data_IF_966825880522
#
_entry.id   IF_966825880522
#
_cell.length_a   1.000
_cell.length_b   1.000
_cell.length_c   1.000
_cell.angle_alpha   90.00
_cell.angle_beta   90.00
_cell.angle_gamma   90.00
#
_symmetry.space_group_name_H-M   'P 1'
#
loop_
_entity.id
_entity.type
_entity.pdbx_description
1 polymer ?
#
# COMPACT_ATOMS: atom_id res chain seq x y z
N UNK A 1 -10.89 -5.34 5.82
CA UNK A 1 -11.46 -4.95 6.82
C UNK A 1 -11.84 -3.38 6.43
N UNK A 2 -10.96 -3.25 5.97
CA UNK A 2 -10.99 -1.58 4.91
C UNK A 2 -11.65 -1.62 3.61
N UNK A 3 -11.13 -2.75 2.75
CA UNK A 3 -11.68 -2.71 1.24
C UNK A 3 -12.82 -3.39 1.44
N UNK A 4 -13.88 -4.20 2.50
CA UNK A 4 -14.80 -4.69 2.71
C UNK A 4 -16.23 -3.13 2.82
N UNK A 5 -15.20 -2.67 3.96
CA UNK A 5 -15.72 -1.30 4.24
C UNK A 5 -16.45 -0.46 3.44
N UNK A 6 -15.14 -0.06 3.04
CA UNK A 6 -15.75 0.96 1.75
C UNK A 6 -16.42 0.27 0.38
N UNK A 7 -16.56 -0.83 0.09
CA UNK A 7 -17.28 -1.39 -0.77
C UNK A 7 -18.75 -1.83 -0.18
N UNK A 8 -18.82 -1.72 0.92
CA UNK A 8 -19.71 -2.52 1.60
C UNK A 8 -20.92 -0.39 1.73
N UNK A 9 -19.93 0.43 2.52
CA UNK A 9 -20.79 1.77 2.83
C UNK A 9 -20.49 3.07 1.68
N UNK A 10 -19.26 3.46 1.37
CA UNK A 10 -19.26 4.42 0.65
C UNK A 10 -17.86 4.07 -0.18
N UNK A 11 -17.83 3.29 -1.42
CA UNK A 11 -17.29 2.82 -2.48
C UNK A 11 -16.42 3.96 -2.92
N UNK A 12 -14.73 4.09 -2.69
CA UNK A 12 -13.99 4.98 -2.63
C UNK A 12 -12.62 4.26 -3.55
N UNK A 13 -11.76 4.67 -4.64
CA UNK A 13 -10.82 4.29 -4.65
C UNK A 13 -9.65 4.25 -3.67
N UNK A 14 -9.39 2.79 -3.94
CA UNK A 14 -8.11 2.04 -3.07
C UNK A 14 -7.08 1.46 -3.79
N UNK A 15 -6.04 2.02 -2.69
CA UNK A 15 -4.74 0.90 -2.65
C UNK A 15 -4.24 0.10 -1.67
N UNK A 16 -3.43 -0.71 -1.82
CA UNK A 16 -2.69 -1.64 -0.60
C UNK A 16 -0.99 -1.38 -0.87
N UNK A 17 -0.65 -1.00 0.48
CA UNK A 17 0.67 -0.87 0.45
C UNK A 17 1.23 -1.70 1.55
N UNK A 18 2.10 -2.92 1.40
CA UNK A 18 2.18 -3.57 2.52
C UNK A 18 3.03 -4.93 1.82
N UNK A 19 2.98 -6.06 2.28
CA UNK A 19 3.94 -7.14 1.93
C UNK A 19 2.98 -7.93 0.86
N UNK A 20 3.88 -8.26 0.19
CA UNK A 20 2.83 -8.46 -1.39
C UNK A 20 2.92 -10.08 -1.57
N UNK A 21 1.94 -10.72 -0.62
CA UNK A 21 2.30 -12.13 -0.84
C UNK A 21 3.50 -12.47 -0.71
N UNK A 22 4.53 -12.48 0.02
CA UNK A 22 5.95 -13.04 0.13
C UNK A 22 6.27 -13.59 1.85
N UNK A 23 6.86 -14.12 1.99
CA UNK A 23 7.67 -14.19 3.25
C UNK A 23 8.66 -13.09 3.73
N UNK A 24 8.70 -12.20 4.92
CA UNK A 24 9.50 -11.22 5.53
C UNK A 24 11.14 -12.05 5.40
N UNK A 25 12.29 -11.25 5.80
CA UNK A 25 13.25 -11.57 5.95
C UNK A 25 13.82 -10.78 7.03
N UNK A 26 15.01 -11.98 7.33
CA UNK A 26 15.58 -10.80 8.68
C UNK A 26 16.88 -10.03 8.21
N UNK A 27 16.54 -8.62 8.96
CA UNK A 27 18.15 -7.77 8.33
C UNK A 27 17.24 -6.18 9.28
N UNK A 28 17.87 -5.65 8.59
CA UNK A 28 17.81 -4.33 8.91
C UNK A 28 16.90 -3.23 8.52
N UNK A 29 15.40 -2.93 9.52
CA UNK A 29 14.24 -2.22 9.09
C UNK A 29 13.86 -1.50 8.01
N UNK A 30 14.98 -0.26 8.25
CA UNK A 30 14.44 0.62 7.17
C UNK A 30 14.71 -0.21 5.33
N UNK A 31 16.18 -0.85 5.34
CA UNK A 31 16.54 -1.65 4.09
C UNK A 31 15.60 -2.13 3.76
N UNK A 32 15.01 -3.42 4.59
CA UNK A 32 13.42 -3.96 4.35
C UNK A 32 12.17 -3.40 4.02
N UNK A 33 12.18 -2.22 4.27
CA UNK A 33 10.76 -1.81 3.73
C UNK A 33 11.15 -1.36 2.44
N UNK A 34 12.25 -0.74 2.03
CA UNK A 34 12.53 -0.21 0.93
C UNK A 34 12.85 -1.33 -0.21
N UNK A 35 13.46 -2.71 0.02
CA UNK A 35 13.58 -3.78 -0.34
C UNK A 35 11.76 -4.20 -0.55
N UNK A 36 11.05 -4.17 0.42
CA UNK A 36 9.70 -4.93 -0.11
C UNK A 36 8.43 -3.87 -0.37
N UNK A 37 9.23 -2.69 -1.12
CA UNK A 37 8.71 -1.66 -1.65
C UNK A 37 7.19 -0.97 -0.52
N UNK A 38 7.51 -0.67 0.58
CA UNK A 38 6.69 -0.21 1.50
C UNK A 38 7.82 1.27 1.88
N UNK A 39 8.33 1.90 1.74
CA UNK A 39 9.68 2.52 1.97
C UNK A 39 8.64 4.23 1.62
N UNK A 40 9.11 5.21 1.85
CA UNK A 40 8.37 6.42 1.77
C UNK A 40 7.81 6.75 0.16
N UNK A 41 9.12 6.39 -0.40
CA UNK A 41 8.79 6.84 -2.16
C UNK A 41 7.39 5.46 -2.21
N UNK A 42 7.63 4.69 -1.98
CA UNK A 42 6.31 3.71 -2.32
C UNK A 42 4.88 4.24 -1.64
N UNK A 43 5.00 4.82 -0.42
CA UNK A 43 3.76 5.24 -0.21
C UNK A 43 3.69 6.60 -0.64
N UNK A 44 4.53 7.61 -1.11
CA UNK A 44 4.28 8.36 -1.62
C UNK A 44 3.24 7.98 -3.47
N UNK A 45 4.07 7.31 -4.25
CA UNK A 45 3.61 6.82 -5.64
C UNK A 45 2.49 6.19 -5.56
N UNK A 46 1.71 5.27 -3.81
CA UNK A 46 0.72 4.93 -3.97
C UNK A 46 -0.65 5.85 -3.76
N UNK A 47 -0.51 6.80 -2.88
CA UNK A 47 -0.90 8.28 -2.90
C UNK A 47 -1.52 9.01 -4.19
N UNK A 48 -0.57 9.07 -4.92
CA UNK A 48 -0.16 9.62 -6.07
C UNK A 48 -1.22 8.60 -7.26
N UNK A 49 -1.01 7.53 -7.54
CA UNK A 49 -2.11 6.33 -7.81
C UNK A 49 -3.25 6.64 -7.62
N UNK A 50 -3.42 6.31 -6.22
CA UNK A 50 -5.07 6.51 -5.99
C UNK A 50 -5.61 7.83 -6.03
N UNK A 51 -5.31 8.96 -5.77
CA UNK A 51 -6.03 10.50 -6.73
C UNK A 51 -5.86 10.52 -8.07
N UNK A 52 -5.21 9.54 -8.99
CA UNK A 52 -5.31 9.76 -10.36
C UNK A 52 -6.32 8.72 -11.03
N UNK A 53 -7.11 8.33 -9.99
CA UNK A 53 -8.20 7.15 -9.88
C UNK A 53 -9.51 7.61 -9.66
N UNK A 54 -9.64 8.70 -8.74
CA UNK A 54 -10.44 9.69 -8.16
C UNK A 54 -11.13 10.53 -9.84
N UNK A 55 -11.86 9.76 -11.42
CA UNK A 55 -12.22 10.68 -11.90
C UNK A 55 -13.62 10.74 -11.75
#
# INVERSE_FOLDING_TARGET
AIAEASAENVPVPLVRVGLLDVFPESGEAEALLDYFKMGVADIVAAAKKVLKKKS
#
